data_IF_270856645302
#
_entry.id   IF_270856645302
#
_cell.length_a   1.000
_cell.length_b   1.000
_cell.length_c   1.000
_cell.angle_alpha   90.00
_cell.angle_beta   90.00
_cell.angle_gamma   90.00
#
_symmetry.space_group_name_H-M   'P 1'
#
loop_
_entity.id
_entity.type
_entity.pdbx_description
1 polymer ?
#
# COMPACT_ATOMS: atom_id res chain seq x y z
N UNK A 1 -49.20 -37.33 29.34
CA UNK A 1 -48.46 -38.24 28.46
C UNK A 1 -48.37 -37.04 27.09
N UNK A 2 -47.88 -36.53 26.53
CA UNK A 2 -46.69 -36.65 26.10
C UNK A 2 -46.04 -35.20 26.62
N UNK A 3 -44.95 -35.13 27.27
CA UNK A 3 -43.26 -34.21 27.36
C UNK A 3 -42.71 -34.73 26.45
N UNK A 4 -41.68 -34.08 25.55
CA UNK A 4 -40.58 -35.04 24.36
C UNK A 4 -40.97 -34.06 23.39
N UNK A 5 -39.79 -33.20 22.96
CA UNK A 5 -40.14 -32.56 21.35
C UNK A 5 -39.90 -31.31 21.71
N UNK A 6 -39.38 -30.24 22.35
CA UNK A 6 -38.76 -29.51 21.89
C UNK A 6 -37.12 -28.80 22.46
N UNK A 7 -36.03 -29.75 21.75
CA UNK A 7 -34.89 -29.97 22.19
C UNK A 7 -34.35 -28.02 21.96
N UNK A 8 -33.57 -28.12 23.62
CA UNK A 8 -32.85 -26.91 23.89
C UNK A 8 -31.39 -26.68 22.72
N UNK A 9 -31.88 -26.46 21.54
CA UNK A 9 -30.85 -25.44 21.03
C UNK A 9 -29.87 -25.23 21.30
N UNK A 10 -28.93 -25.87 21.13
CA UNK A 10 -26.97 -25.47 22.46
C UNK A 10 -27.22 -23.54 21.97
N UNK A 11 -26.96 -22.77 22.30
CA UNK A 11 -26.44 -21.18 22.27
C UNK A 11 -25.00 -21.61 21.72
N UNK A 12 -24.49 -22.28 20.94
CA UNK A 12 -22.85 -21.96 20.70
C UNK A 12 -22.82 -20.93 21.20
N UNK A 13 -21.99 -20.29 22.08
CA UNK A 13 -21.33 -19.56 22.34
C UNK A 13 -19.96 -19.07 21.55
N UNK A 14 -20.60 -17.96 20.21
CA UNK A 14 -19.54 -17.48 19.36
C UNK A 14 -18.40 -16.68 20.29
N UNK A 15 -17.63 -16.63 21.15
CA UNK A 15 -16.52 -16.13 21.79
C UNK A 15 -15.84 -15.74 20.71
N UNK A 16 -16.20 -14.93 20.18
CA UNK A 16 -15.38 -13.51 18.73
C UNK A 16 -14.34 -12.77 20.09
N UNK A 17 -13.52 -13.35 20.82
CA UNK A 17 -12.08 -12.65 21.25
C UNK A 17 -11.71 -11.59 20.55
N UNK A 18 -12.20 -10.46 20.86
CA UNK A 18 -11.76 -9.16 19.78
C UNK A 18 -11.13 -8.85 20.73
N UNK A 19 -10.04 -8.93 20.28
CA UNK A 19 -8.00 -8.55 21.22
C UNK A 19 -8.61 -7.04 21.23
N UNK A 20 -8.53 -6.62 22.55
CA UNK A 20 -8.61 -5.34 23.13
C UNK A 20 -7.02 -4.19 22.28
N UNK A 21 -7.23 -3.88 21.09
CA UNK A 21 -6.32 -2.75 20.17
C UNK A 21 -6.50 -1.74 21.22
N UNK A 22 -4.93 -1.50 22.13
CA UNK A 22 -4.91 -0.74 22.84
C UNK A 22 -4.16 0.81 22.30
N UNK A 23 -4.40 1.83 23.02
CA UNK A 23 -4.25 2.76 22.37
C UNK A 23 -2.47 3.21 21.88
N UNK A 24 -1.21 2.34 22.47
CA UNK A 24 0.03 2.09 22.62
C UNK A 24 0.09 1.53 21.05
N UNK A 25 -0.70 0.21 20.19
CA UNK A 25 -0.66 -0.35 19.25
C UNK A 25 -0.87 0.73 18.19
N UNK A 26 -2.33 1.49 18.13
CA UNK A 26 -2.63 2.18 17.47
C UNK A 26 -2.12 3.40 16.86
N UNK A 27 -1.30 3.92 18.28
CA UNK A 27 0.17 5.32 17.46
C UNK A 27 0.94 4.74 16.88
N UNK A 28 1.41 3.12 17.23
CA UNK A 28 2.28 2.73 16.37
C UNK A 28 2.06 2.04 14.86
N UNK A 29 1.13 1.84 14.59
CA UNK A 29 0.43 1.96 13.01
C UNK A 29 0.36 3.34 12.61
N UNK A 30 -0.60 4.65 13.36
CA UNK A 30 -0.69 5.79 12.72
C UNK A 30 0.75 6.20 12.57
N UNK A 31 1.73 5.73 12.83
CA UNK A 31 3.74 6.01 13.34
C UNK A 31 4.42 5.82 12.25
N UNK A 32 3.99 4.64 11.57
CA UNK A 32 4.11 3.32 10.75
C UNK A 32 3.68 4.43 9.82
N UNK A 33 2.32 4.33 9.32
CA UNK A 33 1.67 5.03 8.05
C UNK A 33 2.21 6.19 7.83
N UNK A 34 2.58 7.23 8.84
CA UNK A 34 2.92 8.32 8.10
C UNK A 34 4.52 8.45 7.87
N UNK A 35 5.26 7.29 8.71
CA UNK A 35 6.51 7.31 8.23
C UNK A 35 7.01 6.87 6.42
N UNK A 36 5.99 5.72 6.14
CA UNK A 36 5.73 5.39 5.37
C UNK A 36 5.17 6.58 4.13
N UNK A 37 3.95 7.05 4.07
CA UNK A 37 3.62 8.24 3.55
C UNK A 37 4.49 9.20 3.24
N UNK A 38 5.24 9.33 4.41
CA UNK A 38 6.58 10.63 3.70
C UNK A 38 7.53 9.63 3.02
N UNK A 39 7.85 8.57 3.55
CA UNK A 39 9.01 8.15 2.21
C UNK A 39 8.53 7.86 0.94
N UNK A 40 7.23 7.83 1.06
CA UNK A 40 6.58 7.85 -0.38
C UNK A 40 6.46 9.03 -1.08
N UNK A 41 6.02 10.05 -0.18
CA UNK A 41 6.59 11.46 -0.73
C UNK A 41 7.49 12.04 -1.25
N UNK A 42 8.54 11.55 -0.47
CA UNK A 42 10.23 12.01 -0.65
C UNK A 42 10.47 11.32 -2.17
N UNK A 43 10.58 10.12 -2.41
CA UNK A 43 10.50 9.40 -3.37
C UNK A 43 10.06 10.16 -4.75
N UNK A 44 8.92 10.19 -4.54
CA UNK A 44 8.17 10.78 -5.67
C UNK A 44 8.57 11.76 -6.29
N UNK A 45 8.99 13.07 -4.99
CA UNK A 45 9.30 14.30 -5.37
C UNK A 45 10.53 14.04 -5.78
N UNK A 46 11.71 13.64 -5.15
CA UNK A 46 12.70 13.69 -5.84
C UNK A 46 13.32 13.04 -7.12
N UNK A 47 12.27 12.14 -7.47
CA UNK A 47 12.41 11.40 -8.46
C UNK A 47 11.62 12.24 -9.82
N UNK A 48 10.63 12.88 -9.53
CA UNK A 48 9.91 13.75 -10.34
C UNK A 48 10.75 14.85 -10.66
N UNK A 49 11.49 15.87 -9.75
CA UNK A 49 12.61 16.27 -9.92
C UNK A 49 13.73 16.04 -11.13
N UNK A 50 14.34 14.91 -10.50
CA UNK A 50 15.40 14.19 -10.87
C UNK A 50 14.71 13.74 -12.48
N UNK A 51 14.09 13.30 -12.95
CA UNK A 51 13.19 13.15 -14.24
C UNK A 51 13.29 14.77 -15.15
N UNK A 52 12.51 15.55 -14.24
CA UNK A 52 12.46 16.89 -14.94
C UNK A 52 13.89 17.62 -15.22
N UNK A 53 15.21 17.50 -14.55
CA UNK A 53 16.58 18.21 -14.99
C UNK A 53 17.30 17.25 -15.22
N UNK A 54 17.44 15.47 -15.13
CA UNK A 54 18.59 14.94 -14.68
C UNK A 54 18.57 14.12 -16.28
N UNK A 55 17.11 13.27 -15.91
CA UNK A 55 17.31 12.02 -16.58
C UNK A 55 17.15 12.11 -17.94
N UNK A 56 16.33 13.45 -18.81
CA UNK A 56 16.18 13.70 -19.81
C UNK A 56 17.69 14.04 -20.49
N UNK A 57 18.45 14.57 -20.28
CA UNK A 57 19.72 14.56 -20.27
C UNK A 57 20.76 13.85 -20.09
N UNK A 58 20.78 12.91 -19.60
CA UNK A 58 21.88 12.43 -18.91
C UNK A 58 21.46 10.33 -19.48
N UNK A 59 20.40 10.14 -19.64
CA UNK A 59 19.90 8.52 -19.98
C UNK A 59 19.28 8.96 -21.35
N UNK A 60 18.48 9.58 -21.82
CA UNK A 60 17.47 9.80 -23.17
C UNK A 60 18.17 11.00 -24.27
N UNK A 61 20.08 11.03 -23.64
CA UNK A 61 20.24 11.91 -24.98
C UNK A 61 20.11 11.37 -26.05
N UNK A 62 20.45 10.48 -27.06
CA UNK A 62 20.37 9.69 -28.04
C UNK A 62 18.56 9.61 -28.54
N UNK A 63 17.72 10.50 -28.23
CA UNK A 63 16.77 10.92 -29.14
C UNK A 63 16.58 11.91 -30.00
N UNK A 64 17.18 12.63 -30.26
CA UNK A 64 17.67 13.91 -31.05
C UNK A 64 17.64 14.79 -31.05
N UNK A 65 16.06 14.75 -30.06
CA UNK A 65 15.26 15.94 -29.67
C UNK A 65 15.19 16.03 -28.19
N UNK A 66 15.56 17.25 -27.77
CA UNK A 66 15.49 17.12 -25.95
C UNK A 66 13.92 17.12 -25.39
N UNK A 67 13.12 17.73 -26.11
CA UNK A 67 11.57 17.17 -25.58
C UNK A 67 11.23 15.43 -25.66
N UNK A 68 11.56 14.76 -26.42
CA UNK A 68 11.82 13.46 -26.52
C UNK A 68 12.03 12.49 -25.17
N UNK A 69 13.50 13.54 -24.60
CA UNK A 69 14.09 12.92 -23.80
C UNK A 69 13.41 13.33 -22.52
N UNK A 70 12.88 14.24 -22.13
CA UNK A 70 12.22 14.64 -21.03
C UNK A 70 10.45 13.79 -21.17
N UNK A 71 10.22 13.30 -22.35
CA UNK A 71 9.26 12.81 -22.38
C UNK A 71 9.47 11.27 -21.81
N UNK A 72 10.74 10.83 -21.94
CA UNK A 72 10.96 9.80 -21.83
C UNK A 72 11.46 9.26 -20.45
N UNK A 73 12.18 10.46 -19.83
CA UNK A 73 12.22 10.45 -18.61
C UNK A 73 10.77 10.64 -17.81
N UNK A 74 9.56 11.72 -18.07
CA UNK A 74 8.38 11.42 -17.39
C UNK A 74 7.67 10.27 -17.36
N UNK A 75 8.36 9.49 -18.46
CA UNK A 75 7.32 7.89 -18.43
C UNK A 75 7.84 6.76 -17.79
N UNK A 76 9.26 7.30 -17.60
CA UNK A 76 10.30 6.33 -16.30
C UNK A 76 9.52 6.92 -14.74
N UNK A 77 9.21 8.06 -14.83
CA UNK A 77 8.94 8.28 -13.14
C UNK A 77 7.14 7.85 -13.15
N UNK A 78 6.45 7.89 -14.40
CA UNK A 78 5.34 7.34 -14.23
C UNK A 78 5.27 5.93 -14.24
N UNK A 79 6.27 5.00 -14.52
CA UNK A 79 5.91 3.94 -13.97
C UNK A 79 5.89 3.02 -12.51
N UNK A 80 6.71 4.47 -11.65
CA UNK A 80 6.54 4.37 -10.17
C UNK A 80 5.07 4.47 -9.62
N UNK A 81 4.27 5.45 -10.32
CA UNK A 81 2.41 5.76 -9.82
C UNK A 81 2.08 4.03 -10.63
N UNK A 82 2.30 3.35 -11.85
CA UNK A 82 1.76 1.78 -11.99
C UNK A 82 1.93 0.87 -11.05
N UNK A 83 3.16 1.00 -10.39
CA UNK A 83 3.59 0.02 -9.03
C UNK A 83 3.11 0.27 -8.00
N UNK A 84 2.20 1.46 -7.64
CA UNK A 84 1.51 1.60 -6.38
C UNK A 84 0.41 0.77 -5.92
N UNK A 85 -0.17 0.98 -7.09
CA UNK A 85 -1.86 0.08 -6.73
C UNK A 85 -0.90 -1.57 -7.15
N UNK A 86 0.07 -2.20 -7.84
CA UNK A 86 0.31 -3.59 -8.17
C UNK A 86 0.83 -4.00 -6.46
N UNK A 87 1.49 -2.78 -5.88
CA UNK A 87 2.25 -3.19 -4.35
C UNK A 87 0.84 -3.22 -3.54
N UNK A 88 0.16 -1.98 -3.42
CA UNK A 88 -1.24 -2.81 -3.07
C UNK A 88 -2.12 -3.94 -2.84
N UNK A 89 -1.75 -4.26 -4.43
CA UNK A 89 -2.62 -5.61 -4.50
C UNK A 89 -2.12 -6.84 -4.09
N UNK A 90 -0.40 -6.69 -3.88
CA UNK A 90 0.35 -8.00 -3.52
C UNK A 90 0.49 -7.40 -2.47
N UNK A 91 1.03 -6.51 -1.26
CA UNK A 91 1.17 -6.43 -0.10
C UNK A 91 0.07 -6.19 1.03
N UNK A 92 -1.32 -6.46 -0.02
CA UNK A 92 -2.50 -6.17 0.50
C UNK A 92 -3.35 -7.64 0.90
N UNK A 93 -2.49 -8.77 -0.82
CA UNK A 93 -3.15 -9.77 -0.09
C UNK A 93 -2.06 -10.53 0.46
N UNK A 94 -0.80 -10.46 0.66
CA UNK A 94 0.13 -10.57 1.77
C UNK A 94 -0.03 -10.28 3.50
N UNK A 95 -0.78 -9.24 3.49
CA UNK A 95 -1.44 -8.35 4.33
C UNK A 95 -2.29 -9.33 5.19
N UNK A 96 -3.23 -9.94 4.43
CA UNK A 96 -4.59 -10.23 4.89
C UNK A 96 -4.19 -11.66 5.09
N UNK A 97 -3.08 -12.62 4.27
CA UNK A 97 -2.57 -13.85 4.38
C UNK A 97 -2.08 -14.09 5.89
N UNK A 98 -0.95 -13.60 6.18
CA UNK A 98 -0.10 -13.61 6.60
C UNK A 98 -0.66 -12.62 8.16
N UNK A 99 -1.35 -11.73 8.34
CA UNK A 99 -1.98 -11.57 9.60
C UNK A 99 -0.94 -10.45 9.93
N UNK A 100 -1.67 -9.67 11.10
CA UNK A 100 -1.06 -8.64 11.64
C UNK A 100 -0.77 -8.63 13.19
#
# INVERSE_FOLDING_TARGET
MANQLSEAVPEASVGRQRGTTTTKDLRRVVAAAMVGSVAEWYEFFLYGTASALVFGTHFFKKTGNPVDGLIAAFALYAVGFAARPIGGIVFGYYGDKFGR
#
